data_IF_381223684224
#
_entry.id   IF_381223684224
#
_cell.length_a   1.000
_cell.length_b   1.000
_cell.length_c   1.000
_cell.angle_alpha   90.00
_cell.angle_beta   90.00
_cell.angle_gamma   90.00
#
_symmetry.space_group_name_H-M   'P 1'
#
loop_
_entity.id
_entity.type
_entity.pdbx_description
1 polymer ?
#
# COMPACT_ATOMS: atom_id res chain seq x y z
N UNK A 1 16.89 -1.82 18.45
CA UNK A 1 15.53 -1.63 18.65
C UNK A 1 14.90 -2.61 17.43
N UNK A 2 14.23 -3.56 17.62
CA UNK A 2 13.37 -4.26 16.95
C UNK A 2 12.49 -3.63 15.76
N UNK A 3 13.01 -3.70 14.45
CA UNK A 3 11.55 -2.57 14.01
C UNK A 3 10.41 -4.24 13.31
N UNK A 4 9.33 -3.08 14.54
CA UNK A 4 8.00 -3.78 14.19
C UNK A 4 7.90 -3.56 12.91
N UNK A 5 7.52 -5.28 12.26
CA UNK A 5 7.09 -5.49 11.06
C UNK A 5 5.62 -4.94 10.68
N UNK A 6 5.35 -4.30 10.23
CA UNK A 6 3.88 -4.04 9.72
C UNK A 6 2.88 -4.71 8.64
N UNK A 7 1.70 -5.55 9.19
CA UNK A 7 0.98 -6.40 7.96
C UNK A 7 0.28 -5.04 7.32
N UNK A 8 0.64 -5.46 6.20
CA UNK A 8 -0.05 -4.69 4.58
C UNK A 8 -1.29 -5.43 4.88
N UNK A 9 -2.66 -5.56 3.65
CA UNK A 9 -3.20 -5.58 2.63
C UNK A 9 -3.09 -7.15 2.36
N UNK A 10 -1.39 -6.92 1.44
CA UNK A 10 -0.92 -7.63 0.26
C UNK A 10 -0.24 -8.53 1.22
N UNK A 11 0.32 -8.63 2.42
CA UNK A 11 0.58 -9.54 3.53
C UNK A 11 -0.27 -10.60 3.84
N UNK A 12 -1.54 -10.09 4.53
CA UNK A 12 -2.16 -10.92 5.08
C UNK A 12 -3.30 -12.03 3.53
N UNK A 13 -3.61 -11.02 2.75
CA UNK A 13 -3.78 -11.76 1.30
C UNK A 13 -2.95 -13.11 1.26
N UNK A 14 -1.59 -13.09 1.52
CA UNK A 14 -0.99 -13.72 1.27
C UNK A 14 -0.18 -15.10 1.93
N UNK A 15 -0.75 -14.17 3.42
CA UNK A 15 -0.96 -15.58 4.60
C UNK A 15 -2.51 -16.36 4.52
N UNK A 16 -3.58 -15.79 3.90
CA UNK A 16 -4.22 -16.43 4.10
C UNK A 16 -4.35 -17.28 3.12
N UNK A 17 -3.36 -16.85 1.32
CA UNK A 17 -3.53 -17.80 0.97
C UNK A 17 -2.61 -19.02 1.60
N UNK A 18 -1.50 -18.90 1.85
CA UNK A 18 -0.58 -19.84 2.03
C UNK A 18 0.56 -18.90 3.44
N UNK A 19 0.53 -19.49 4.85
CA UNK A 19 1.18 -19.01 5.56
C UNK A 19 2.84 -19.18 5.52
N UNK A 20 3.40 -19.87 4.71
CA UNK A 20 4.64 -20.29 3.80
C UNK A 20 5.04 -19.22 3.43
N UNK A 21 4.24 -18.05 2.54
CA UNK A 21 4.32 -17.18 1.74
C UNK A 21 4.47 -16.34 2.57
N UNK A 22 3.66 -15.94 3.09
CA UNK A 22 4.13 -15.25 4.31
C UNK A 22 5.40 -14.91 5.32
N UNK A 23 5.47 -16.45 5.56
CA UNK A 23 7.24 -16.47 5.90
C UNK A 23 8.33 -15.97 5.29
N UNK A 24 8.37 -15.90 3.91
CA UNK A 24 8.89 -15.62 2.82
C UNK A 24 8.51 -14.21 2.83
N UNK A 25 7.88 -13.65 2.55
CA UNK A 25 7.69 -12.00 2.29
C UNK A 25 8.32 -11.23 3.62
N UNK A 26 8.23 -11.82 4.57
CA UNK A 26 9.14 -11.13 5.96
C UNK A 26 10.83 -11.33 6.23
N UNK A 27 10.93 -12.89 5.82
CA UNK A 27 12.09 -13.65 6.20
C UNK A 27 13.08 -13.80 5.10
N UNK A 28 12.94 -13.56 3.26
CA UNK A 28 13.67 -14.17 2.40
C UNK A 28 12.48 -13.73 1.62
N UNK A 29 12.43 -12.35 0.82
CA UNK A 29 12.11 -11.77 0.11
C UNK A 29 12.87 -12.35 -1.53
N UNK A 30 13.57 -12.96 -1.13
CA UNK A 30 14.75 -13.06 -2.91
C UNK A 30 14.15 -14.47 -3.12
N UNK A 31 13.56 -14.98 -2.39
CA UNK A 31 13.20 -16.49 -2.53
C UNK A 31 11.65 -16.77 -3.04
N UNK A 32 10.92 -15.16 -3.01
CA UNK A 32 9.30 -15.17 -2.79
C UNK A 32 9.34 -14.98 -4.57
N UNK A 33 8.02 -16.16 -4.81
CA UNK A 33 8.08 -15.88 -6.50
C UNK A 33 8.05 -14.60 -7.19
N UNK A 34 8.51 -14.56 -8.54
CA UNK A 34 8.68 -13.24 -8.98
C UNK A 34 7.16 -12.97 -9.73
N UNK A 35 7.05 -12.16 -10.06
CA UNK A 35 5.39 -11.42 -10.40
C UNK A 35 5.80 -11.98 -11.95
N UNK A 36 4.81 -12.63 -12.70
CA UNK A 36 4.42 -13.66 -13.75
C UNK A 36 4.11 -12.29 -14.64
N UNK A 37 3.98 -12.30 -15.98
CA UNK A 37 3.67 -10.99 -17.14
C UNK A 37 2.68 -10.91 -16.99
N UNK A 38 1.57 -11.50 -16.90
CA UNK A 38 0.26 -11.66 -16.89
C UNK A 38 -0.28 -10.81 -15.68
N UNK A 39 0.53 -11.57 -14.63
CA UNK A 39 0.11 -10.24 -13.42
C UNK A 39 0.70 -8.92 -13.29
N UNK A 40 1.67 -8.82 -13.88
CA UNK A 40 2.28 -7.56 -13.95
C UNK A 40 1.47 -6.50 -15.18
N UNK A 41 0.93 -7.18 -15.99
CA UNK A 41 0.12 -6.37 -16.85
C UNK A 41 -1.35 -5.87 -16.25
N UNK A 42 -1.69 -7.18 -15.95
CA UNK A 42 -2.59 -6.32 -14.57
C UNK A 42 -2.37 -5.16 -13.61
N UNK A 43 -1.18 -5.41 -13.10
CA UNK A 43 -0.99 -4.17 -12.37
C UNK A 43 -0.58 -2.85 -12.88
N UNK A 44 -0.04 -2.75 -13.72
CA UNK A 44 0.49 -1.62 -14.90
C UNK A 44 -0.91 -1.49 -15.51
N UNK A 45 -2.03 -2.34 -15.62
CA UNK A 45 -3.91 -1.77 -16.08
C UNK A 45 -4.04 -0.82 -14.45
N UNK A 46 -4.26 -1.12 -13.65
CA UNK A 46 -4.48 -0.97 -12.41
C UNK A 46 -4.31 0.76 -12.22
N UNK A 47 -2.52 0.64 -12.64
CA UNK A 47 -2.09 2.12 -12.38
C UNK A 47 -2.66 3.53 -13.31
N UNK A 48 -3.17 2.59 -14.41
CA UNK A 48 -3.39 3.78 -15.77
C UNK A 48 -4.77 3.66 -15.28
N UNK A 49 -5.54 3.10 -14.51
CA UNK A 49 -6.84 3.03 -14.21
C UNK A 49 -7.10 4.10 -13.19
N UNK A 50 -6.01 4.15 -12.14
CA UNK A 50 -5.82 5.14 -10.42
C UNK A 50 -5.93 6.17 -11.39
N UNK A 51 -4.32 6.75 -11.89
CA UNK A 51 -4.40 7.94 -13.10
C UNK A 51 -5.90 8.16 -13.28
N UNK A 52 -5.92 7.55 -13.96
CA UNK A 52 -7.46 8.24 -14.88
C UNK A 52 -8.70 8.62 -13.78
N UNK A 53 -8.35 7.68 -12.87
CA UNK A 53 -9.45 8.24 -11.44
C UNK A 53 -9.64 9.41 -10.74
N UNK A 54 -8.19 9.63 -11.12
CA UNK A 54 -7.43 10.76 -10.01
C UNK A 54 -7.96 12.17 -10.93
N UNK A 55 -7.95 12.16 -12.35
CA UNK A 55 -8.02 13.24 -13.09
C UNK A 55 -9.73 13.62 -13.00
N UNK A 56 -11.05 12.62 -12.22
CA UNK A 56 -11.78 12.92 -11.70
C UNK A 56 -12.28 13.98 -10.75
N UNK A 57 -11.36 14.41 -10.07
CA UNK A 57 -11.05 15.05 -9.51
C UNK A 57 -9.85 16.23 -8.74
N UNK A 58 -10.31 17.01 -9.68
CA UNK A 58 -9.21 18.18 -10.03
C UNK A 58 -9.19 18.81 -8.65
N UNK A 59 -7.96 19.01 -8.35
CA UNK A 59 -7.72 19.91 -6.59
C UNK A 59 -7.16 18.68 -5.86
N UNK A 60 -7.23 17.19 -6.19
CA UNK A 60 -6.83 16.24 -4.90
C UNK A 60 -5.39 16.11 -4.75
N UNK A 61 -5.13 15.33 -3.60
CA UNK A 61 -3.44 15.61 -3.07
C UNK A 61 -3.53 14.07 -2.90
N UNK A 62 -2.49 13.71 -3.73
CA UNK A 62 -1.88 12.57 -3.88
C UNK A 62 -0.90 12.44 -2.52
N UNK A 63 -0.80 11.27 -1.61
CA UNK A 63 -0.31 11.01 -1.06
C UNK A 63 1.11 10.09 -1.20
N UNK A 64 2.23 10.42 -1.05
CA UNK A 64 3.21 9.57 -1.83
C UNK A 64 3.19 8.38 -0.29
N UNK A 65 3.48 7.43 -1.37
CA UNK A 65 4.03 5.85 -0.56
C UNK A 65 5.47 6.40 -0.02
N UNK A 66 5.28 6.62 1.18
CA UNK A 66 6.72 6.07 2.16
C UNK A 66 7.01 4.83 2.10
N UNK A 67 8.38 4.77 1.15
CA UNK A 67 9.10 3.48 1.65
C UNK A 67 9.82 3.22 3.09
N UNK A 68 9.72 3.89 4.09
CA UNK A 68 9.25 3.82 5.64
C UNK A 68 8.67 4.74 6.15
N UNK A 69 7.39 4.11 6.53
CA UNK A 69 6.31 4.55 7.35
C UNK A 69 6.67 4.41 8.68
N UNK A 70 7.56 5.92 8.53
CA UNK A 70 7.40 6.60 10.29
C UNK A 70 6.19 6.85 10.81
N UNK A 71 5.23 7.42 9.93
CA UNK A 71 4.35 7.62 10.59
C UNK A 71 3.39 8.16 9.09
N UNK A 72 2.32 7.18 8.50
CA UNK A 72 1.54 7.55 7.22
C UNK A 72 0.21 8.32 8.00
N UNK A 73 0.13 7.87 8.53
CA UNK A 73 -1.36 8.11 9.92
C UNK A 73 -0.89 10.01 9.97
N UNK A 74 0.03 10.82 10.07
CA UNK A 74 0.47 11.62 10.33
C UNK A 74 0.41 12.66 9.40
N UNK A 75 0.88 12.06 8.17
CA UNK A 75 0.29 12.92 6.79
C UNK A 75 -0.67 13.43 6.44
N UNK A 76 -1.75 12.12 6.86
CA UNK A 76 -3.16 12.10 6.17
C UNK A 76 -3.71 12.79 7.69
N UNK A 77 -3.60 13.37 8.57
CA UNK A 77 -4.67 13.77 9.71
C UNK A 77 -3.68 15.38 9.35
N UNK A 78 -2.15 15.37 8.58
CA UNK A 78 -2.70 17.26 8.08
C UNK A 78 -3.11 17.40 6.81
N UNK A 79 -3.15 16.66 5.96
CA UNK A 79 -4.05 16.90 5.39
C UNK A 79 -5.33 16.55 4.98
N UNK A 80 -6.12 15.88 5.94
CA UNK A 80 -7.58 15.66 5.99
C UNK A 80 -8.16 16.41 6.42
N UNK A 81 -7.32 17.90 7.12
CA UNK A 81 -7.85 19.13 7.65
C UNK A 81 -8.14 20.60 6.28
N UNK A 82 -7.92 19.84 5.04
CA UNK A 82 -8.04 20.91 4.02
C UNK A 82 -9.10 20.46 3.63
N UNK A 83 -9.75 19.45 3.68
CA UNK A 83 -11.71 18.95 2.83
C UNK A 83 -11.19 19.06 1.67
N UNK A 84 -10.11 18.26 1.07
CA UNK A 84 -9.68 18.15 -0.64
C UNK A 84 -9.66 16.21 -0.86
N UNK A 85 -10.34 15.74 -1.95
CA UNK A 85 -9.94 14.43 -2.12
C UNK A 85 -8.81 14.15 -2.13
N UNK A 86 -8.58 12.78 -1.46
CA UNK A 86 -7.19 12.44 -0.90
C UNK A 86 -7.06 10.88 -1.84
N UNK A 87 -5.66 10.54 -2.49
CA UNK A 87 -5.41 9.50 -3.03
C UNK A 87 -4.37 8.77 -2.39
N UNK A 88 -4.55 7.35 -2.04
CA UNK A 88 -3.18 6.80 -1.74
C UNK A 88 -3.26 6.92 -0.64
N UNK A 89 -4.02 7.34 0.03
CA UNK A 89 -4.38 7.55 2.00
C UNK A 89 -3.56 6.66 3.11
N UNK A 90 -2.59 6.55 3.35
CA UNK A 90 -2.29 5.45 4.68
C UNK A 90 -3.11 6.08 5.91
N UNK A 91 -3.37 3.90 6.05
CA UNK A 91 -3.66 4.16 7.24
C UNK A 91 -3.45 3.06 8.54
N UNK A 92 -2.76 3.70 9.80
CA UNK A 92 -2.07 2.43 10.69
C UNK A 92 -3.25 2.02 11.63
N UNK A 93 -3.46 1.21 12.36
CA UNK A 93 -3.67 0.80 13.45
C UNK A 93 -3.02 -0.54 14.43
N UNK A 94 -2.66 -0.47 15.00
CA UNK A 94 -2.07 -0.58 16.07
C UNK A 94 -0.66 -1.72 15.05
N UNK A 95 -0.29 -2.63 14.54
CA UNK A 95 0.70 -3.23 13.71
C UNK A 95 0.16 -3.68 12.16
N UNK A 96 -1.18 -3.10 11.94
CA UNK A 96 -1.47 -3.11 10.74
C UNK A 96 -1.96 -1.93 9.81
N UNK A 97 -1.43 -2.04 8.35
CA UNK A 97 -1.38 -1.12 7.50
C UNK A 97 -2.34 -1.08 6.40
N UNK A 98 -2.75 -0.14 5.89
CA UNK A 98 -3.70 0.21 4.65
C UNK A 98 -3.60 1.19 3.67
N UNK A 99 -3.93 1.13 2.69
CA UNK A 99 -3.88 2.10 1.79
C UNK A 99 -4.85 2.43 0.93
N UNK A 100 -5.82 3.31 1.13
CA UNK A 100 -7.21 3.41 -0.03
C UNK A 100 -6.86 4.12 -0.95
N UNK A 101 -7.51 3.91 -1.81
CA UNK A 101 -7.74 4.46 -3.43
C UNK A 101 -8.22 5.58 -2.96
#
# INVERSE_FOLDING_TARGET
MKKVAFLSKTKYLAGLQCSKLLWYEYNRKEDFPEVDATTQAIMDQGKVVGELAQTLFPGGITLQRDPAPDNPAKKFLKVAKLCKPLFEAGFVYKQAYALAD
#
